data_IF_613354329615
#
_entry.id   IF_613354329615
#
_cell.length_a   1.000
_cell.length_b   1.000
_cell.length_c   1.000
_cell.angle_alpha   90.00
_cell.angle_beta   90.00
_cell.angle_gamma   90.00
#
_symmetry.space_group_name_H-M   'P 1'
#
loop_
_entity.id
_entity.type
_entity.pdbx_description
1 polymer ?
#
# COMPACT_ATOMS: atom_id res chain seq x y z
N UNK A 1 -10.24 -11.80 45.13
CA UNK A 1 -8.85 -11.60 45.00
C UNK A 1 -8.54 -11.77 43.46
N UNK A 2 -7.89 -11.39 43.08
CA UNK A 2 -7.86 -10.48 41.89
C UNK A 2 -6.32 -10.90 41.26
N UNK A 3 -6.39 -11.70 39.96
CA UNK A 3 -4.96 -12.31 39.67
C UNK A 3 -4.85 -11.91 38.17
N UNK A 4 -4.21 -10.69 38.18
CA UNK A 4 -3.61 -10.08 36.91
C UNK A 4 -2.39 -10.73 36.25
N UNK A 5 -3.24 -11.45 35.42
CA UNK A 5 -2.29 -11.98 34.02
C UNK A 5 -1.44 -10.52 33.80
N UNK A 6 0.21 -11.07 34.02
CA UNK A 6 1.23 -10.51 33.29
C UNK A 6 1.67 -10.89 32.32
N UNK A 7 1.09 -10.28 31.21
CA UNK A 7 1.72 -10.88 29.63
C UNK A 7 3.08 -10.15 29.48
N UNK A 8 4.48 -10.79 29.98
CA UNK A 8 5.25 -9.99 30.00
C UNK A 8 5.87 -10.92 28.71
N UNK A 9 6.05 -9.92 28.16
CA UNK A 9 6.46 -10.48 26.17
C UNK A 9 7.81 -10.15 26.60
N UNK A 10 8.73 -11.28 27.17
CA UNK A 10 9.67 -11.45 27.15
C UNK A 10 10.01 -11.78 25.95
N UNK A 11 10.72 -10.70 25.04
CA UNK A 11 11.46 -10.10 23.76
C UNK A 11 12.70 -10.94 24.22
N UNK A 12 13.15 -11.69 24.54
CA UNK A 12 14.47 -12.47 25.17
C UNK A 12 15.29 -11.91 23.68
N UNK A 13 16.54 -10.60 23.95
CA UNK A 13 17.45 -10.29 23.36
C UNK A 13 18.24 -11.45 23.25
N UNK A 14 18.61 -12.25 21.96
CA UNK A 14 19.85 -13.36 22.12
C UNK A 14 20.58 -11.98 21.77
N UNK A 15 21.65 -11.86 22.88
CA UNK A 15 22.72 -10.96 22.32
C UNK A 15 23.91 -11.96 21.61
N UNK A 16 23.80 -12.60 20.88
CA UNK A 16 24.70 -13.13 19.87
C UNK A 16 25.73 -12.05 19.55
N UNK A 17 26.99 -12.28 19.85
CA UNK A 17 27.96 -10.98 19.12
C UNK A 17 28.48 -12.24 18.12
N UNK A 18 27.77 -11.92 16.77
CA UNK A 18 27.97 -11.76 15.71
C UNK A 18 28.32 -10.50 15.28
N UNK A 19 29.84 -10.29 14.42
CA UNK A 19 30.29 -9.48 14.29
C UNK A 19 29.54 -8.58 12.87
N UNK A 20 28.72 -7.71 12.96
CA UNK A 20 27.42 -7.63 12.73
C UNK A 20 28.32 -7.28 10.89
N UNK A 21 28.27 -7.58 9.79
CA UNK A 21 28.44 -7.81 8.63
C UNK A 21 26.83 -6.66 8.36
N UNK A 22 27.25 -6.10 7.85
CA UNK A 22 25.63 -5.18 7.44
C UNK A 22 25.64 -5.69 6.25
N UNK A 23 23.85 -6.01 6.44
CA UNK A 23 23.31 -6.59 4.98
C UNK A 23 23.56 -8.10 4.71
N UNK A 24 24.29 -8.48 5.39
CA UNK A 24 25.01 -9.87 4.81
C UNK A 24 23.74 -11.15 4.86
N UNK A 25 23.64 -12.45 4.10
CA UNK A 25 23.00 -13.69 4.48
C UNK A 25 22.42 -13.83 5.81
N UNK A 26 21.25 -14.23 5.88
CA UNK A 26 20.80 -14.26 7.31
C UNK A 26 20.32 -13.00 8.19
N UNK A 27 20.84 -11.92 7.66
CA UNK A 27 20.50 -10.63 8.85
C UNK A 27 18.70 -10.03 8.75
N UNK A 28 17.96 -9.73 9.36
CA UNK A 28 17.05 -9.01 9.56
C UNK A 28 16.99 -7.77 9.96
N UNK A 29 15.81 -7.19 9.08
CA UNK A 29 15.63 -5.43 9.43
C UNK A 29 14.38 -5.41 9.62
N UNK A 30 14.05 -4.20 10.12
CA UNK A 30 12.53 -3.93 10.58
C UNK A 30 12.96 -2.02 10.28
N UNK A 31 11.94 -1.36 9.52
CA UNK A 31 11.77 0.22 9.18
C UNK A 31 10.41 0.65 9.36
N UNK A 32 10.88 2.13 9.78
CA UNK A 32 9.66 2.38 9.79
C UNK A 32 9.49 4.29 9.03
N UNK A 33 8.71 4.13 8.68
CA UNK A 33 8.62 5.35 8.00
C UNK A 33 7.16 5.69 7.30
N UNK A 34 7.18 6.34 5.89
CA UNK A 34 5.37 7.17 5.82
C UNK A 34 5.97 6.49 4.14
N UNK A 35 4.43 6.25 3.52
CA UNK A 35 4.42 5.66 2.28
C UNK A 35 3.47 6.77 1.70
N UNK A 36 3.14 6.86 0.50
CA UNK A 36 2.31 7.91 -0.23
C UNK A 36 2.14 6.90 -1.08
N UNK A 37 0.40 6.80 -1.54
CA UNK A 37 -0.07 5.89 -2.59
C UNK A 37 -0.74 6.84 -3.75
N UNK A 38 -0.35 7.20 -5.23
CA UNK A 38 -0.58 8.12 -5.49
C UNK A 38 -1.45 7.11 -6.63
N UNK A 39 -2.71 6.86 -6.96
CA UNK A 39 -3.74 6.68 -8.02
C UNK A 39 -3.34 6.97 -9.50
N UNK A 40 -2.78 6.29 -10.17
CA UNK A 40 -3.36 6.82 -11.70
C UNK A 40 -4.46 6.36 -12.84
N UNK A 41 -5.44 6.80 -11.82
CA UNK A 41 -6.75 6.17 -12.34
C UNK A 41 -7.10 6.57 -13.84
N UNK A 42 -7.49 5.29 -14.25
CA UNK A 42 -8.35 5.72 -15.52
C UNK A 42 -9.55 4.62 -15.36
N UNK A 43 -10.58 5.06 -14.96
CA UNK A 43 -11.72 4.71 -15.15
C UNK A 43 -12.89 4.22 -16.09
N UNK A 44 -13.10 3.77 -16.38
CA UNK A 44 -14.53 3.34 -17.47
C UNK A 44 -15.35 4.13 -17.42
N UNK A 45 -16.48 4.12 -17.84
CA UNK A 45 -17.61 4.49 -17.89
C UNK A 45 -18.29 4.38 -16.76
N UNK A 46 -19.51 4.75 -15.58
CA UNK A 46 -20.61 3.89 -14.89
C UNK A 46 -21.60 3.49 -15.95
N UNK A 47 -21.67 2.17 -15.43
CA UNK A 47 -22.82 1.31 -16.60
C UNK A 47 -24.47 1.90 -16.16
N UNK A 48 -24.83 1.62 -17.68
CA UNK A 48 -26.40 2.32 -17.47
C UNK A 48 -27.13 2.10 -16.21
N UNK A 49 -28.34 3.00 -16.34
CA UNK A 49 -28.51 4.03 -16.31
C UNK A 49 -27.53 5.18 -16.53
N UNK A 50 -26.34 4.92 -16.45
CA UNK A 50 -25.48 6.32 -16.20
C UNK A 50 -25.42 7.33 -17.29
N UNK A 51 -24.92 8.76 -17.37
CA UNK A 51 -24.64 8.60 -18.46
C UNK A 51 -22.85 9.11 -18.94
N UNK A 52 -23.11 9.32 -20.57
CA UNK A 52 -22.08 8.71 -21.09
C UNK A 52 -20.94 9.23 -20.47
N UNK A 53 -19.36 9.44 -20.24
CA UNK A 53 -18.46 9.87 -19.77
C UNK A 53 -18.84 9.99 -18.25
N UNK A 54 -19.47 8.98 -17.59
CA UNK A 54 -19.75 9.51 -15.94
C UNK A 54 -18.64 8.46 -15.60
N UNK A 55 -17.32 9.09 -15.23
CA UNK A 55 -16.17 8.79 -14.63
C UNK A 55 -15.86 9.20 -12.90
N UNK A 56 -14.85 8.69 -12.80
CA UNK A 56 -14.40 8.70 -11.03
C UNK A 56 -12.56 8.91 -11.47
N UNK A 57 -12.40 9.76 -10.23
CA UNK A 57 -11.12 9.22 -10.12
C UNK A 57 -10.80 9.13 -8.26
N UNK A 58 -9.27 9.00 -8.29
CA UNK A 58 -9.20 8.30 -6.96
C UNK A 58 -7.75 9.04 -6.27
N UNK A 59 -8.03 9.55 -5.40
CA UNK A 59 -7.35 10.46 -4.66
C UNK A 59 -6.14 10.18 -3.60
N UNK A 60 -4.84 10.74 -4.18
CA UNK A 60 -3.81 10.01 -3.06
C UNK A 60 -4.09 9.92 -1.67
N UNK A 61 -2.90 9.19 -0.92
CA UNK A 61 -2.90 9.29 0.93
C UNK A 61 -1.85 8.99 0.93
N UNK A 62 -1.50 9.67 2.13
CA UNK A 62 -0.24 9.23 2.62
C UNK A 62 -0.49 8.23 4.14
N UNK A 63 0.52 7.67 4.19
CA UNK A 63 0.60 6.67 5.68
C UNK A 63 1.85 6.40 6.85
N UNK A 64 1.45 6.52 7.64
CA UNK A 64 2.42 5.70 8.49
C UNK A 64 2.95 4.08 7.92
N UNK A 65 3.81 3.56 8.04
CA UNK A 65 4.38 2.24 7.32
C UNK A 65 5.29 2.19 7.72
N UNK A 66 5.88 0.69 7.65
CA UNK A 66 6.94 -0.17 8.05
C UNK A 66 7.35 -1.29 7.14
N UNK A 67 8.02 -1.86 7.40
CA UNK A 67 8.61 -3.34 7.10
C UNK A 67 9.34 -4.08 7.98
N UNK A 68 9.90 -5.42 6.73
CA UNK A 68 10.36 -6.31 7.88
C UNK A 68 11.28 -6.92 6.11
N UNK A 69 12.54 -6.95 6.36
CA UNK A 69 13.10 -7.11 5.37
C UNK A 69 14.34 -8.37 5.79
N UNK A 70 14.63 -9.44 5.17
CA UNK A 70 15.31 -10.80 5.65
C UNK A 70 16.28 -10.72 4.11
N UNK A 71 17.78 -10.64 4.31
CA UNK A 71 18.81 -11.26 3.60
C UNK A 71 18.88 -12.40 3.24
N UNK A 72 18.39 -13.12 2.29
CA UNK A 72 18.38 -14.46 1.63
C UNK A 72 19.74 -14.90 1.68
N UNK A 73 20.44 -14.07 0.97
CA UNK A 73 21.80 -14.25 0.05
C UNK A 73 22.40 -12.41 0.45
N UNK A 74 23.84 -12.53 0.23
CA UNK A 74 24.11 -11.16 0.12
C UNK A 74 23.60 -10.44 -0.56
N UNK A 75 22.89 -10.34 -1.77
CA UNK A 75 22.15 -9.81 -2.57
C UNK A 75 21.05 -9.46 -2.56
N UNK A 76 20.39 -10.67 -2.25
CA UNK A 76 18.92 -11.32 -2.33
C UNK A 76 18.25 -11.43 -1.17
N UNK A 77 17.03 -10.49 -1.13
CA UNK A 77 16.63 -9.76 0.20
C UNK A 77 14.45 -10.43 0.31
N UNK A 78 14.32 -10.95 0.56
CA UNK A 78 12.66 -10.73 1.10
C UNK A 78 12.16 -9.45 1.45
N UNK A 79 11.14 -8.65 1.49
CA UNK A 79 10.37 -7.61 1.51
C UNK A 79 9.05 -7.78 1.97
N UNK A 80 8.64 -7.37 3.32
CA UNK A 80 7.54 -7.30 3.45
C UNK A 80 7.18 -5.90 3.84
N UNK A 81 6.64 -4.56 3.14
CA UNK A 81 5.86 -3.80 3.68
C UNK A 81 4.72 -4.23 4.60
N UNK A 82 4.43 -3.00 5.74
CA UNK A 82 3.28 -3.30 6.48
C UNK A 82 2.94 -1.86 6.60
N UNK A 83 1.71 -1.93 7.14
CA UNK A 83 1.38 -0.10 7.06
C UNK A 83 -0.12 0.05 7.82
N UNK A 84 -0.83 1.31 7.92
CA UNK A 84 -2.27 1.17 8.06
C UNK A 84 -2.78 1.17 6.56
N UNK A 85 -4.00 0.98 7.01
CA UNK A 85 -4.78 1.12 5.75
C UNK A 85 -5.31 2.36 5.10
N UNK A 86 -4.73 2.38 4.13
CA UNK A 86 -4.96 4.30 3.16
C UNK A 86 -6.28 3.76 2.80
N UNK A 87 -6.27 5.13 2.86
CA UNK A 87 -7.91 6.17 3.03
C UNK A 87 -7.96 6.91 1.26
N UNK A 88 -8.69 6.13 0.51
CA UNK A 88 -9.08 7.20 -0.45
C UNK A 88 -10.10 7.62 -0.90
N UNK A 89 -10.15 8.73 -1.57
CA UNK A 89 -11.47 9.57 -1.52
C UNK A 89 -11.93 9.44 -3.07
N UNK A 90 -12.78 8.81 -3.54
CA UNK A 90 -13.31 8.88 -5.04
C UNK A 90 -14.52 10.64 -5.54
N UNK A 91 -14.05 11.19 -6.55
CA UNK A 91 -14.58 12.36 -6.63
C UNK A 91 -14.84 12.23 -8.30
N UNK A 92 -15.95 12.65 -8.55
CA UNK A 92 -16.05 12.74 -9.72
C UNK A 92 -15.48 13.20 -11.03
N UNK A 93 -15.32 12.66 -12.24
CA UNK A 93 -14.39 12.88 -13.28
C UNK A 93 -15.45 12.66 -14.88
N UNK A 94 -14.94 13.02 -15.52
CA UNK A 94 -15.94 13.23 -16.57
C UNK A 94 -16.89 14.52 -16.75
N UNK A 95 -18.34 13.41 -17.07
CA UNK A 95 -19.89 14.04 -17.34
C UNK A 95 -19.87 14.59 -15.84
N UNK A 96 -19.55 13.88 -14.74
CA UNK A 96 -19.66 14.61 -13.30
C UNK A 96 -18.74 15.10 -12.51
N UNK A 97 -17.63 15.63 -13.38
CA UNK A 97 -16.74 16.49 -13.19
C UNK A 97 -17.03 17.79 -12.33
N UNK A 98 -16.09 17.91 -10.86
CA UNK A 98 -17.17 18.96 -10.07
C UNK A 98 -18.16 18.65 -9.07
N UNK A 99 -18.50 17.67 -8.87
CA UNK A 99 -19.25 17.03 -8.23
C UNK A 99 -19.29 16.84 -6.68
N UNK A 100 -17.90 16.85 -6.28
CA UNK A 100 -17.23 17.03 -5.55
C UNK A 100 -16.76 14.89 -4.86
N UNK A 101 -16.69 14.77 -3.66
CA UNK A 101 -16.43 13.59 -3.14
C UNK A 101 -17.97 12.64 -3.10
N UNK A 102 -17.47 11.53 -3.92
CA UNK A 102 -18.33 10.60 -4.00
C UNK A 102 -18.58 9.67 -2.60
N UNK A 103 -17.53 9.26 -2.22
CA UNK A 103 -17.11 8.33 -1.55
C UNK A 103 -15.59 8.14 -1.37
N UNK A 104 -15.60 6.90 0.02
CA UNK A 104 -14.28 6.62 0.08
C UNK A 104 -14.07 5.07 0.60
N UNK A 105 -12.95 4.33 0.42
CA UNK A 105 -12.65 3.44 0.50
C UNK A 105 -11.30 3.40 1.88
N UNK A 106 -11.10 1.90 2.05
CA UNK A 106 -9.73 2.09 2.73
C UNK A 106 -9.30 0.76 1.78
N UNK A 107 -7.68 0.73 1.72
CA UNK A 107 -7.11 -0.64 0.85
C UNK A 107 -5.92 -0.50 2.25
N UNK A 108 -5.83 -2.02 2.29
CA UNK A 108 -4.51 -2.73 2.60
C UNK A 108 -4.12 -3.58 1.61
N UNK A 109 -3.17 -2.60 1.13
CA UNK A 109 -1.98 -3.78 -0.11
C UNK A 109 -1.06 -4.49 1.28
N UNK A 110 -1.08 -5.75 0.87
CA UNK A 110 -0.28 -7.05 0.95
C UNK A 110 0.57 -7.29 0.03
N UNK A 111 1.57 -6.87 0.28
CA UNK A 111 2.73 -7.06 -0.37
C UNK A 111 3.88 -8.08 -0.27
N UNK A 112 4.80 -8.99 -1.19
CA UNK A 112 5.90 -9.51 -0.50
C UNK A 112 6.85 -9.08 -1.87
N UNK A 113 7.84 -8.54 -1.76
CA UNK A 113 8.81 -8.67 -2.60
C UNK A 113 10.06 -9.50 -3.01
N UNK A 114 10.75 -9.74 -3.95
CA UNK A 114 12.02 -10.23 -3.87
C UNK A 114 12.89 -9.39 -4.48
N UNK A 115 13.73 -8.70 -3.91
CA UNK A 115 14.62 -7.41 -3.64
C UNK A 115 16.61 -8.17 -4.65
N UNK A 116 16.86 -7.73 -5.25
CA UNK A 116 18.17 -7.72 -5.70
C UNK A 116 19.14 -6.49 -5.28
N UNK A 117 20.13 -6.62 -4.43
CA UNK A 117 20.41 -5.49 -3.80
C UNK A 117 22.19 -5.54 -4.44
N UNK A 118 22.66 -4.63 -5.11
CA UNK A 118 23.88 -4.50 -5.91
C UNK A 118 24.41 -3.83 -4.88
N UNK A 119 25.98 -4.04 -5.45
CA UNK A 119 26.79 -3.95 -4.70
C UNK A 119 27.44 -5.14 -3.28
N UNK A 120 28.28 -4.53 -2.23
CA UNK A 120 28.88 -5.37 -1.36
C UNK A 120 28.25 -5.31 -0.34
N UNK A 121 28.24 -6.01 0.33
CA UNK A 121 27.32 -6.09 1.95
C UNK A 121 27.60 -4.65 2.78
N UNK A 122 28.82 -4.30 2.85
CA UNK A 122 29.51 -3.48 3.64
C UNK A 122 29.05 -1.91 2.92
N UNK A 123 29.04 -1.42 1.65
CA UNK A 123 28.87 -0.40 1.10
C UNK A 123 28.30 -0.01 1.74
N UNK A 124 28.30 1.97 1.88
CA UNK A 124 27.62 2.90 2.50
C UNK A 124 25.70 3.00 1.42
N UNK A 125 26.11 2.92 0.43
CA UNK A 125 24.74 2.89 -0.84
C UNK A 125 24.69 1.66 -1.31
N UNK A 126 23.46 1.31 -1.66
CA UNK A 126 22.74 -0.34 -1.91
C UNK A 126 21.58 0.04 -2.57
N UNK A 127 22.24 0.24 -4.43
CA UNK A 127 20.59 0.83 -5.12
C UNK A 127 19.82 -0.78 -5.02
N UNK A 128 18.61 -1.09 -5.36
CA UNK A 128 18.46 -2.42 -5.77
C UNK A 128 17.23 -2.28 -6.79
N UNK A 129 16.46 -3.35 -7.43
CA UNK A 129 15.55 -3.69 -8.27
C UNK A 129 15.06 -4.75 -7.35
N UNK A 130 12.99 -4.92 -7.49
CA UNK A 130 12.69 -5.52 -6.85
C UNK A 130 11.35 -5.58 -7.53
N UNK A 131 10.98 -7.05 -7.48
CA UNK A 131 9.74 -7.40 -8.06
C UNK A 131 8.85 -8.46 -6.68
N UNK A 132 7.51 -7.57 -6.89
CA UNK A 132 6.68 -8.06 -5.74
C UNK A 132 5.27 -8.51 -6.28
N UNK A 133 4.59 -8.95 -5.44
CA UNK A 133 3.24 -9.78 -5.67
C UNK A 133 1.96 -8.75 -4.82
N UNK A 134 1.52 -8.22 -5.16
CA UNK A 134 0.54 -7.05 -4.14
C UNK A 134 -0.46 -7.67 -4.39
N UNK A 135 -1.27 -8.11 -2.80
CA UNK A 135 -2.84 -8.52 -2.99
C UNK A 135 -3.64 -6.80 -2.21
N UNK A 136 -4.15 -6.19 -2.94
CA UNK A 136 -5.30 -4.46 -2.58
C UNK A 136 -6.34 -5.26 -2.28
N UNK A 137 -6.39 -5.39 -0.58
CA UNK A 137 -7.90 -5.63 0.33
C UNK A 137 -8.49 -4.76 0.36
N UNK A 138 -9.81 -3.84 -0.88
CA UNK A 138 -10.65 -3.20 -0.05
C UNK A 138 -11.57 -3.22 0.66
N UNK A 139 -11.94 -2.27 1.45
CA UNK A 139 -12.78 -2.15 2.82
C UNK A 139 -13.46 -1.02 2.95
N UNK A 140 -14.51 -0.95 3.94
CA UNK A 140 -15.38 0.29 4.49
C UNK A 140 -15.70 1.28 3.66
N UNK A 141 -16.07 0.84 3.00
CA UNK A 141 -16.74 2.03 1.68
C UNK A 141 -17.50 2.61 2.11
N UNK A 142 -17.39 4.10 2.49
CA UNK A 142 -18.41 4.89 2.34
C UNK A 142 -18.98 5.84 1.48
N UNK A 143 -20.21 6.15 1.08
CA UNK A 143 -20.61 6.66 0.24
C UNK A 143 -21.23 8.30 0.60
N UNK A 144 -21.20 9.08 -0.24
CA UNK A 144 -22.18 10.90 0.47
C UNK A 144 -23.65 10.94 -0.39
N UNK A 145 -24.22 11.64 0.23
CA UNK A 145 -25.35 12.42 -0.61
C UNK A 145 -25.14 12.71 -1.89
N UNK A 146 -24.06 13.15 -2.35
CA UNK A 146 -23.80 13.24 -3.83
C UNK A 146 -23.85 12.22 -4.66
N UNK A 147 -22.96 10.80 -4.40
CA UNK A 147 -23.88 9.80 -4.84
C UNK A 147 -25.06 9.73 -5.17
N UNK A 148 -25.57 9.33 -4.09
CA UNK A 148 -27.04 9.51 -3.84
C UNK A 148 -27.63 10.00 -4.64
N UNK A 149 -27.46 11.20 -5.16
CA UNK A 149 -28.37 12.31 -6.02
C UNK A 149 -27.79 11.79 -7.67
N UNK A 150 -26.49 11.72 -7.90
CA UNK A 150 -26.34 10.45 -9.14
C UNK A 150 -27.06 9.39 -9.62
N UNK A 151 -27.05 8.55 -8.40
CA UNK A 151 -27.37 6.98 -8.86
C UNK A 151 -29.06 6.90 -8.07
N UNK A 152 -29.84 8.21 -7.76
CA UNK A 152 -31.18 7.80 -7.19
C UNK A 152 -31.75 7.22 -5.96
N UNK A 153 -30.42 6.96 -5.17
CA UNK A 153 -30.70 7.02 -3.55
C UNK A 153 -30.92 8.06 -3.10
N UNK A 154 -31.40 7.32 -1.93
CA UNK A 154 -32.11 8.68 -0.62
C UNK A 154 -31.60 8.53 0.66
N UNK A 155 -31.59 8.98 1.65
CA UNK A 155 -31.48 9.20 2.98
C UNK A 155 -31.77 8.23 3.37
N UNK A 156 -33.07 7.41 3.49
CA UNK A 156 -33.49 6.04 3.84
C UNK A 156 -32.72 4.72 3.64
N UNK A 157 -32.63 5.05 1.88
CA UNK A 157 -31.55 3.96 1.38
C UNK A 157 -30.85 4.17 0.28
N UNK A 158 -29.40 4.86 1.40
CA UNK A 158 -28.40 5.02 0.38
C UNK A 158 -27.61 4.58 -0.61
N UNK A 159 -27.38 5.05 -1.50
CA UNK A 159 -26.34 3.71 -2.54
C UNK A 159 -25.02 3.67 -1.73
N UNK A 160 -24.85 2.13 -1.60
CA UNK A 160 -23.70 1.60 -1.29
C UNK A 160 -23.09 1.13 -2.46
N UNK A 161 -21.41 1.25 -2.04
CA UNK A 161 -20.31 0.97 -3.12
C UNK A 161 -19.58 -0.23 -2.48
N UNK A 162 -19.28 -1.16 -3.12
CA UNK A 162 -17.65 -2.23 -2.91
C UNK A 162 -17.37 -1.72 -3.89
N UNK A 163 -15.76 -2.58 -3.74
CA UNK A 163 -15.02 -2.47 -4.64
C UNK A 163 -14.12 -3.83 -4.80
N UNK A 164 -14.16 -4.98 -6.15
CA UNK A 164 -13.37 -5.60 -5.94
C UNK A 164 -11.73 -5.99 -5.33
N UNK A 165 -11.50 -6.78 -4.29
CA UNK A 165 -10.56 -7.62 -4.22
C UNK A 165 -9.44 -7.59 -4.97
N UNK A 166 -8.11 -7.52 -5.14
CA UNK A 166 -7.52 -7.87 -6.59
C UNK A 166 -5.78 -8.04 -6.30
N UNK A 167 -5.53 -8.74 -6.74
CA UNK A 167 -3.96 -8.77 -6.80
C UNK A 167 -3.42 -8.12 -8.43
N UNK A 168 -1.98 -7.72 -8.14
CA UNK A 168 -1.35 -6.77 -9.08
C UNK A 168 0.21 -7.37 -8.94
N UNK A 169 0.96 -7.22 -10.18
CA UNK A 169 2.39 -7.41 -10.10
C UNK A 169 3.13 -6.01 -9.73
N UNK A 170 3.60 -5.79 -8.58
CA UNK A 170 4.34 -4.34 -8.47
C UNK A 170 6.23 -4.44 -8.56
N UNK A 171 6.48 -4.16 -9.85
CA UNK A 171 7.86 -3.56 -10.11
C UNK A 171 8.69 -2.46 -8.85
N UNK A 172 9.77 -2.35 -8.43
CA UNK A 172 10.06 -1.69 -7.21
C UNK A 172 11.44 -1.15 -7.84
N UNK A 173 11.95 0.23 -7.64
CA UNK A 173 13.42 -0.02 -7.83
C UNK A 173 13.55 1.08 -6.21
N UNK A 174 14.65 1.19 -5.69
CA UNK A 174 15.23 1.82 -4.48
C UNK A 174 16.80 1.72 -4.10
N UNK A 175 16.67 2.14 -3.07
CA UNK A 175 18.09 2.35 -2.38
C UNK A 175 18.12 2.24 -0.76
N UNK A 176 19.16 1.29 -0.57
CA UNK A 176 19.76 1.63 0.88
C UNK A 176 20.61 2.38 1.30
N UNK A 177 20.65 3.23 2.17
CA UNK A 177 22.12 4.44 2.90
C UNK A 177 22.18 4.17 4.05
N UNK A 178 23.04 3.40 4.32
CA UNK A 178 24.02 3.03 5.60
C UNK A 178 24.51 4.05 6.45
N UNK A 179 23.83 4.66 7.57
CA UNK A 179 24.56 5.18 8.20
C UNK A 179 25.46 4.30 9.28
N UNK A 180 25.45 3.56 9.56
CA UNK A 180 26.42 2.54 10.17
C UNK A 180 25.85 1.35 9.82
N UNK A 181 26.74 0.05 10.26
CA UNK A 181 26.38 -0.93 10.41
C UNK A 181 24.69 -1.65 10.82
N UNK A 182 24.30 -1.04 11.53
CA UNK A 182 22.82 -1.51 12.19
C UNK A 182 21.84 -0.22 11.93
N UNK A 183 22.27 1.10 11.77
CA UNK A 183 20.85 2.06 10.73
C UNK A 183 21.04 2.37 9.70
N UNK A 184 19.32 2.57 9.30
CA UNK A 184 20.25 2.63 7.51
C UNK A 184 18.80 3.70 7.17
N UNK A 185 18.67 4.04 6.07
CA UNK A 185 17.79 4.71 5.47
C UNK A 185 17.03 3.71 4.49
N UNK A 186 16.35 3.68 3.83
CA UNK A 186 15.72 3.18 2.74
C UNK A 186 14.39 4.08 2.02
N UNK A 187 14.44 4.45 0.95
CA UNK A 187 13.77 5.17 -0.14
C UNK A 187 13.38 4.01 -1.01
N UNK A 188 12.17 4.06 -1.61
CA UNK A 188 11.78 2.82 -2.29
C UNK A 188 10.47 3.60 -3.39
N UNK A 189 10.39 3.12 -4.68
CA UNK A 189 9.77 3.75 -5.67
C UNK A 189 8.75 2.37 -6.20
N UNK A 190 7.65 2.37 -6.31
CA UNK A 190 7.55 1.02 -6.75
C UNK A 190 5.64 1.46 -7.64
N UNK A 191 5.84 0.48 -8.74
CA UNK A 191 4.23 0.72 -9.60
C UNK A 191 3.57 -0.56 -9.62
N UNK A 192 1.82 -1.03 -8.70
CA UNK A 192 1.32 -1.56 -8.56
C UNK A 192 0.72 -1.74 -9.74
N UNK A 193 0.26 -2.82 -11.07
CA UNK A 193 -0.52 -2.85 -11.50
C UNK A 193 -1.60 -3.46 -11.52
N UNK A 194 -2.42 -2.58 -10.88
CA UNK A 194 -4.21 -3.00 -10.53
C UNK A 194 -5.48 -2.33 -11.15
N UNK A 195 -6.06 -3.68 -11.41
CA UNK A 195 -7.22 -3.39 -12.02
C UNK A 195 -8.11 -4.04 -11.18
N UNK A 196 -9.47 -3.17 -10.71
CA UNK A 196 -10.88 -3.76 -10.34
C UNK A 196 -12.03 -2.97 -10.51
N UNK A 197 -12.86 -3.48 -10.46
CA UNK A 197 -14.30 -3.07 -10.28
C UNK A 197 -14.79 -2.70 -9.18
N UNK A 198 -15.48 -1.58 -9.33
CA UNK A 198 -16.50 -0.73 -8.38
C UNK A 198 -18.02 -1.49 -8.31
N UNK A 199 -18.83 -1.71 -7.81
CA UNK A 199 -20.27 -2.20 -7.70
C UNK A 199 -20.89 -1.32 -6.66
N UNK A 200 -21.94 -0.64 -7.47
CA UNK A 200 -22.90 0.02 -6.83
C UNK A 200 -24.58 -0.84 -6.40
N UNK A 201 -24.92 -0.39 -5.25
CA UNK A 201 -26.09 -1.13 -5.05
C UNK A 201 -27.31 -0.94 -6.26
N UNK A 202 -26.98 0.10 -6.61
CA UNK A 202 -28.18 0.14 -7.73
C UNK A 202 -27.78 -0.26 -8.73
N UNK A 203 -27.06 -1.44 -8.94
CA UNK A 203 -26.71 -2.33 -10.13
C UNK A 203 -25.59 -1.96 -10.68
N UNK A 204 -25.30 -0.44 -10.56
CA UNK A 204 -24.51 0.04 -12.09
C UNK A 204 -22.90 -0.49 -11.22
N UNK A 205 -22.09 -0.26 -12.13
CA UNK A 205 -20.69 -0.75 -12.06
C UNK A 205 -19.68 0.10 -12.82
N UNK A 206 -18.35 0.08 -12.62
CA UNK A 206 -17.00 0.39 -13.36
C UNK A 206 -16.29 0.00 -13.00
N UNK A 207 -15.28 -0.09 -14.13
CA UNK A 207 -14.11 -0.52 -14.31
C UNK A 207 -13.00 0.71 -13.70
N UNK A 208 -12.03 0.04 -13.01
CA UNK A 208 -11.05 1.32 -12.85
C UNK A 208 -9.34 0.31 -12.57
N UNK A 209 -9.45 1.23 -13.79
CA UNK A 209 -7.44 1.06 -14.00
C UNK A 209 -6.42 1.48 -12.70
N UNK A 210 -6.43 1.46 -11.75
CA UNK A 210 -5.91 1.99 -10.66
C UNK A 210 -3.73 2.59 -10.92
N UNK A 211 -3.82 1.44 -11.43
CA UNK A 211 -1.94 1.49 -11.45
C UNK A 211 -0.90 2.60 -10.60
N UNK A 212 -1.16 2.54 -9.03
CA UNK A 212 -0.88 3.40 -8.62
C UNK A 212 0.77 3.96 -8.85
N UNK A 213 1.61 4.76 -8.35
CA UNK A 213 2.32 4.89 -8.34
C UNK A 213 2.75 5.06 -6.15
N UNK A 214 3.77 4.58 -5.85
CA UNK A 214 3.68 4.55 -4.46
C UNK A 214 5.46 4.43 -4.76
N UNK A 215 5.29 5.91 -3.41
CA UNK A 215 6.82 6.24 -2.63
C UNK A 215 6.57 6.06 -1.38
N UNK A 216 7.74 5.69 -0.76
CA UNK A 216 8.20 5.37 0.49
C UNK A 216 9.61 5.57 0.68
N UNK A 217 9.13 5.95 2.30
CA UNK A 217 10.64 6.60 2.92
C UNK A 217 10.95 6.11 3.96
N UNK A 218 11.88 5.60 4.61
CA UNK A 218 11.80 5.05 6.25
C UNK A 218 13.21 5.11 6.52
N UNK A 219 13.38 4.65 8.03
CA UNK A 219 14.51 4.86 8.83
C UNK A 219 14.33 3.26 9.17
N UNK A 220 15.35 2.54 9.42
CA UNK A 220 15.59 0.97 9.86
C UNK A 220 16.54 0.86 10.14
N UNK A 221 16.40 -0.57 11.24
CA UNK A 221 17.60 -1.38 12.03
C UNK A 221 17.72 -2.46 11.91
N UNK A 222 18.83 -2.83 11.81
CA UNK A 222 19.62 -4.05 11.71
C UNK A 222 19.50 -5.19 12.84
N UNK A 223 19.44 -6.21 12.87
CA UNK A 223 19.42 -7.55 13.66
C UNK A 223 20.63 -8.30 13.49
#
# INVERSE_FOLDING_TARGET
MKTFLRITAAVAMATACMAATAQSAGTWSVRLGATRIDPQTSSGWLSTPSFPDTRVDVKANSQLTGGVTYMVTNNWAIDVPMGLPFKHDFVGDGAISGTGKLGRTKVLPATVFAQYRFGEVNSAFRPYLGLGVTYAKFFGERTTASLNGLTGGTLANPTTASVDSKWGLTPQIGFVYNFNERWFLDVAYYKSFLKTTAHLSSGQSVSLKLNPNVYAIGIGYRF
#
